data_IF_139764620606
#
_entry.id   IF_139764620606
#
_cell.length_a   1.000
_cell.length_b   1.000
_cell.length_c   1.000
_cell.angle_alpha   90.00
_cell.angle_beta   90.00
_cell.angle_gamma   90.00
#
_symmetry.space_group_name_H-M   'P 1'
#
loop_
_entity.id
_entity.type
_entity.pdbx_description
1 polymer ?
#
# COMPACT_ATOMS: atom_id res chain seq x y z
N UNK A 1 -8.82 7.04 2.20
CA UNK A 1 -9.06 5.54 2.20
C UNK A 1 -10.50 5.26 3.27
N UNK A 2 -11.24 3.93 2.82
CA UNK A 2 -12.19 3.64 3.70
C UNK A 2 -11.78 3.63 5.38
N UNK A 3 -12.81 3.16 6.24
CA UNK A 3 -12.49 2.81 7.36
C UNK A 3 -12.22 1.25 7.34
N UNK A 4 -13.38 0.95 6.52
CA UNK A 4 -13.40 -0.85 6.58
C UNK A 4 -11.83 -1.26 5.95
N UNK A 5 -10.87 -0.23 4.79
CA UNK A 5 -9.43 -0.81 4.25
C UNK A 5 -8.73 -0.73 5.19
N UNK A 6 -8.97 0.45 6.53
CA UNK A 6 -8.11 0.85 7.48
C UNK A 6 -7.86 -0.10 8.49
N UNK A 7 -9.57 -1.04 8.51
CA UNK A 7 -9.37 -2.16 9.89
C UNK A 7 -8.68 -3.46 9.28
N UNK A 8 -9.07 -3.62 7.84
CA UNK A 8 -8.54 -4.65 7.15
C UNK A 8 -7.08 -5.07 7.17
N UNK A 9 -6.88 -3.53 6.65
CA UNK A 9 -5.25 -3.59 6.96
C UNK A 9 -4.07 -3.63 8.01
N UNK A 10 -5.52 -3.03 9.48
CA UNK A 10 -4.73 -3.42 10.86
C UNK A 10 -4.49 -5.00 10.98
N UNK A 11 -5.90 -5.74 10.50
CA UNK A 11 -5.66 -6.83 10.85
C UNK A 11 -5.10 -7.54 10.30
N UNK A 12 -4.39 -7.72 9.01
CA UNK A 12 -4.01 -8.14 8.50
C UNK A 12 -2.12 -7.90 8.84
N UNK A 13 -2.10 -6.78 9.14
CA UNK A 13 -0.81 -6.38 9.87
C UNK A 13 -0.58 -7.48 11.40
N UNK A 14 -1.43 -7.50 12.05
CA UNK A 14 -2.00 -8.01 13.07
C UNK A 14 -1.59 -9.48 12.94
N UNK A 15 -1.93 -10.06 12.09
CA UNK A 15 -1.86 -11.70 12.07
C UNK A 15 -0.47 -11.95 11.12
N UNK A 16 0.13 -10.87 10.11
CA UNK A 16 2.03 -11.16 9.78
C UNK A 16 2.84 -11.04 10.98
N UNK A 17 2.36 -10.35 12.14
CA UNK A 17 3.40 -10.22 12.97
C UNK A 17 3.19 -10.72 14.00
N UNK A 18 1.93 -11.40 14.75
CA UNK A 18 1.75 -12.67 15.43
C UNK A 18 2.99 -14.19 14.39
N UNK A 19 2.00 -14.42 13.11
CA UNK A 19 3.32 -15.03 12.36
C UNK A 19 4.81 -15.29 12.61
N UNK A 20 5.07 -13.79 12.41
CA UNK A 20 6.35 -13.59 12.50
C UNK A 20 6.80 -13.47 13.88
N UNK A 21 6.65 -13.33 15.18
CA UNK A 21 6.81 -13.73 16.74
C UNK A 21 7.06 -15.51 16.60
N UNK A 22 6.20 -16.17 16.17
CA UNK A 22 5.97 -17.26 16.09
C UNK A 22 6.77 -18.09 15.91
N UNK A 23 7.43 -17.97 14.48
CA UNK A 23 8.60 -17.75 13.32
C UNK A 23 9.83 -17.87 13.94
N UNK A 24 10.06 -16.17 15.06
CA UNK A 24 10.97 -16.02 15.32
C UNK A 24 11.39 -16.93 16.70
N UNK A 25 10.23 -17.06 17.85
CA UNK A 25 10.31 -17.75 18.97
C UNK A 25 10.89 -19.03 18.70
N UNK A 26 10.50 -19.43 17.85
CA UNK A 26 11.06 -21.17 17.07
C UNK A 26 12.31 -21.15 16.59
N UNK A 27 12.48 -20.25 16.13
CA UNK A 27 14.36 -20.23 15.55
C UNK A 27 15.02 -20.01 16.61
N UNK A 28 14.72 -19.24 17.77
CA UNK A 28 15.31 -18.53 19.18
C UNK A 28 15.66 -19.59 19.51
N UNK A 29 14.36 -20.56 19.90
CA UNK A 29 14.49 -21.65 20.69
C UNK A 29 15.58 -22.89 20.02
N UNK A 30 15.54 -23.03 18.96
CA UNK A 30 16.67 -23.91 18.13
C UNK A 30 18.11 -23.27 18.24
N UNK A 31 18.08 -22.02 18.43
CA UNK A 31 19.89 -21.60 18.87
C UNK A 31 20.07 -21.43 19.80
N UNK A 32 19.23 -21.29 20.83
CA UNK A 32 19.82 -21.71 22.57
C UNK A 32 20.07 -23.24 22.87
N UNK A 33 19.78 -23.96 21.88
CA UNK A 33 20.60 -25.38 21.70
C UNK A 33 22.23 -25.79 21.84
N UNK A 34 22.86 -24.39 21.19
CA UNK A 34 24.38 -24.52 21.57
C UNK A 34 24.99 -24.78 22.92
N UNK A 35 26.02 -25.54 22.87
CA UNK A 35 26.64 -25.91 24.51
C UNK A 35 27.53 -24.79 24.45
N UNK A 36 27.84 -24.38 23.32
CA UNK A 36 28.67 -23.01 24.23
C UNK A 36 28.35 -21.51 23.74
N UNK A 37 28.74 -20.53 24.11
CA UNK A 37 28.46 -19.26 24.12
C UNK A 37 28.47 -18.51 22.69
N UNK A 38 29.57 -18.91 22.24
CA UNK A 38 30.21 -18.47 20.43
C UNK A 38 29.03 -19.15 19.76
N UNK A 39 28.67 -20.66 19.90
CA UNK A 39 27.34 -21.29 19.03
C UNK A 39 26.40 -20.66 18.97
N UNK A 40 26.01 -20.28 20.35
CA UNK A 40 24.80 -19.48 20.50
C UNK A 40 24.35 -18.47 19.71
N UNK A 41 25.49 -16.95 19.96
CA UNK A 41 25.69 -15.99 18.74
C UNK A 41 25.72 -16.24 17.30
N UNK A 42 26.57 -17.51 16.69
CA UNK A 42 26.69 -17.65 15.50
C UNK A 42 24.99 -18.16 15.13
N UNK A 43 24.36 -18.93 15.94
CA UNK A 43 22.77 -19.13 15.49
C UNK A 43 21.99 -17.50 15.50
N UNK A 44 21.97 -17.00 16.14
CA UNK A 44 21.35 -15.78 16.47
C UNK A 44 21.45 -15.18 15.30
N UNK A 45 22.97 -14.79 15.00
CA UNK A 45 23.51 -14.27 13.68
C UNK A 45 22.63 -14.47 12.43
N UNK A 46 22.40 -16.32 12.58
CA UNK A 46 22.40 -16.92 11.39
C UNK A 46 20.17 -16.72 11.04
N UNK A 47 19.53 -16.48 12.24
CA UNK A 47 18.47 -16.12 12.59
C UNK A 47 18.05 -14.50 12.52
N UNK A 48 18.72 -13.22 12.54
CA UNK A 48 18.64 -12.69 11.58
C UNK A 48 19.03 -12.31 10.26
N UNK A 49 19.91 -12.97 9.82
CA UNK A 49 20.23 -13.15 8.54
C UNK A 49 18.78 -13.94 7.61
N UNK A 50 18.18 -15.05 8.16
CA UNK A 50 17.21 -15.93 7.66
C UNK A 50 16.00 -14.46 7.66
N UNK A 51 15.29 -13.95 8.88
CA UNK A 51 15.01 -13.44 9.48
C UNK A 51 14.74 -12.26 7.87
N UNK A 52 15.52 -11.56 7.69
CA UNK A 52 15.70 -10.39 6.89
C UNK A 52 15.74 -10.93 4.90
N UNK A 53 15.88 -12.17 5.47
CA UNK A 53 15.76 -12.78 3.94
C UNK A 53 14.32 -12.89 3.40
N UNK A 54 13.66 -13.63 4.72
CA UNK A 54 11.91 -14.10 4.49
C UNK A 54 11.39 -12.51 4.39
N UNK A 55 11.84 -11.38 5.07
CA UNK A 55 11.09 -9.91 4.89
C UNK A 55 11.05 -9.84 2.94
N UNK A 56 12.35 -10.04 2.64
CA UNK A 56 13.22 -9.57 1.42
C UNK A 56 12.04 -10.23 0.25
N UNK A 57 12.15 -11.46 0.35
CA UNK A 57 11.23 -12.55 -0.22
C UNK A 57 9.48 -12.30 0.30
N UNK A 58 9.44 -11.32 0.52
CA UNK A 58 8.02 -11.12 1.46
C UNK A 58 7.06 -11.87 2.16
N UNK A 59 7.68 -13.14 2.80
CA UNK A 59 7.07 -14.24 3.59
C UNK A 59 6.57 -13.73 4.66
N UNK A 60 7.66 -12.83 5.10
CA UNK A 60 7.52 -11.89 6.42
C UNK A 60 7.02 -10.74 6.76
N UNK A 61 5.70 -10.33 6.84
CA UNK A 61 5.51 -9.20 6.43
C UNK A 61 5.14 -8.64 7.91
N UNK A 62 5.40 -8.65 9.16
CA UNK A 62 5.02 -8.11 10.62
C UNK A 62 5.02 -6.73 10.83
N UNK A 63 5.14 -6.09 9.37
CA UNK A 63 4.82 -4.36 9.94
C UNK A 63 4.07 -3.73 9.01
N UNK A 64 3.68 -2.52 9.01
CA UNK A 64 2.66 -1.76 7.91
C UNK A 64 3.66 -1.52 6.65
N UNK A 65 4.45 -0.88 7.18
CA UNK A 65 5.33 -0.93 5.83
C UNK A 65 5.77 -1.87 4.73
N UNK A 66 6.04 -3.03 5.56
CA UNK A 66 6.35 -3.90 4.40
C UNK A 66 5.09 -4.64 3.79
N UNK A 67 4.36 -4.64 4.38
CA UNK A 67 2.67 -5.19 3.72
C UNK A 67 2.23 -4.17 2.60
N UNK A 68 2.51 -3.03 3.47
CA UNK A 68 2.09 -1.97 1.96
C UNK A 68 3.42 -2.34 0.51
N UNK A 69 4.47 -1.95 1.00
CA UNK A 69 5.08 -1.95 0.11
C UNK A 69 4.85 -3.39 -1.03
N UNK A 70 5.07 -4.37 -0.44
CA UNK A 70 4.23 -5.81 -0.94
C UNK A 70 3.20 -5.82 -1.78
N UNK A 71 2.13 -4.92 -1.41
CA UNK A 71 0.59 -4.81 -1.87
C UNK A 71 1.05 -3.60 -3.09
N UNK A 72 2.03 -2.65 -3.37
CA UNK A 72 2.47 -1.51 -4.22
C UNK A 72 3.38 -2.54 -5.40
N UNK A 73 3.96 -3.29 -5.05
CA UNK A 73 4.77 -4.01 -6.22
C UNK A 73 3.53 -4.52 -6.85
N UNK A 74 2.39 -6.07 -6.18
CA UNK A 74 1.81 -6.08 -6.87
C UNK A 74 0.75 -5.51 -7.70
N UNK A 75 0.34 -4.08 -7.28
CA UNK A 75 -0.30 -3.29 -7.66
C UNK A 75 0.41 -2.80 -9.30
N UNK A 76 1.80 -2.30 -9.25
CA UNK A 76 2.97 -1.97 -9.96
C UNK A 76 2.76 -3.02 -10.98
N UNK A 77 2.88 -4.61 -10.83
CA UNK A 77 2.56 -5.44 -11.79
C UNK A 77 1.47 -5.71 -11.82
N UNK A 78 0.13 -5.77 -11.40
CA UNK A 78 -0.92 -5.83 -12.49
C UNK A 78 -0.87 -5.00 -13.19
N UNK A 79 -0.86 -3.33 -13.33
CA UNK A 79 -0.82 -2.43 -14.38
C UNK A 79 0.59 -2.85 -15.62
N UNK A 80 1.26 -3.55 -15.03
CA UNK A 80 2.52 -3.85 -16.40
C UNK A 80 3.35 -2.77 -16.04
N UNK A 81 3.19 -1.90 -14.63
CA UNK A 81 3.95 -0.80 -14.36
C UNK A 81 5.25 -1.28 -13.57
N UNK A 82 5.94 -2.44 -13.18
CA UNK A 82 6.51 -2.70 -12.73
C UNK A 82 8.14 -2.79 -13.68
N UNK A 83 8.19 -2.03 -13.99
CA UNK A 83 9.65 -1.76 -15.12
C UNK A 83 10.63 -0.62 -14.57
N UNK A 84 12.10 -0.35 -15.68
CA UNK A 84 12.39 1.23 -15.68
C UNK A 84 11.38 1.82 -16.62
N UNK A 85 11.33 2.98 -15.71
CA UNK A 85 10.47 4.02 -16.28
C UNK A 85 11.79 5.29 -16.51
N UNK A 86 11.98 6.67 -17.53
CA UNK A 86 12.71 7.66 -17.42
C UNK A 86 12.18 8.20 -16.15
N UNK A 87 13.17 9.23 -16.01
CA UNK A 87 13.14 10.47 -14.33
C UNK A 87 12.33 10.83 -14.80
N UNK A 88 11.38 11.54 -13.78
CA UNK A 88 10.54 12.78 -13.98
C UNK A 88 11.24 13.97 -14.65
N UNK A 89 11.21 14.63 -15.26
CA UNK A 89 11.68 16.05 -15.43
C UNK A 89 11.50 17.01 -14.11
N UNK A 90 13.55 17.57 -13.81
CA UNK A 90 13.23 18.62 -12.84
C UNK A 90 12.44 19.30 -12.64
N UNK A 91 11.53 19.65 -11.68
CA UNK A 91 10.66 20.92 -11.30
C UNK A 91 9.31 20.39 -11.77
N UNK A 92 9.25 19.58 -12.25
CA UNK A 92 7.28 18.64 -12.68
C UNK A 92 7.09 18.47 -11.13
N UNK A 93 7.65 18.48 -10.49
CA UNK A 93 7.08 17.69 -8.97
C UNK A 93 6.91 18.51 -8.01
N UNK A 94 7.10 20.10 -8.63
CA UNK A 94 6.63 21.37 -8.32
C UNK A 94 4.94 21.48 -8.13
N UNK A 95 4.20 22.07 -7.57
CA UNK A 95 2.93 21.75 -7.15
C UNK A 95 2.52 22.74 -8.48
N UNK A 96 1.85 21.87 -9.39
CA UNK A 96 1.05 22.49 -9.97
C UNK A 96 -0.01 23.04 -9.55
N UNK A 97 -0.50 23.78 -10.27
CA UNK A 97 -2.24 24.13 -10.11
C UNK A 97 -3.06 23.28 -9.48
N UNK A 98 -3.66 23.33 -8.56
CA UNK A 98 -4.84 21.97 -8.69
C UNK A 98 -5.38 21.49 -10.20
N UNK A 99 -5.76 20.55 -10.32
CA UNK A 99 -6.24 19.95 -11.52
C UNK A 99 -7.29 19.65 -10.99
N UNK A 100 -8.03 19.88 -10.29
CA UNK A 100 -9.15 19.66 -9.37
C UNK A 100 -10.28 20.41 -9.46
N UNK A 101 -11.30 20.10 -9.11
CA UNK A 101 -12.92 20.53 -10.01
C UNK A 101 -12.86 22.19 -9.59
N UNK A 102 -12.84 22.85 -10.95
CA UNK A 102 -13.10 24.21 -10.91
C UNK A 102 -15.01 24.22 -10.69
N UNK A 103 -15.62 23.59 -10.92
CA UNK A 103 -16.57 23.82 -10.65
C UNK A 103 -17.30 24.27 -9.32
N UNK A 104 -16.49 23.84 -7.68
CA UNK A 104 -16.37 24.77 -6.97
C UNK A 104 -16.15 26.20 -6.60
N UNK A 105 -16.39 26.38 -7.42
CA UNK A 105 -15.93 28.20 -7.76
C UNK A 105 -17.24 28.69 -8.87
N UNK A 106 -17.80 27.94 -9.34
CA UNK A 106 -18.94 27.89 -10.99
C UNK A 106 -20.02 27.60 -10.48
N UNK A 107 -20.81 26.48 -9.46
CA UNK A 107 -21.73 25.81 -9.50
C UNK A 107 -22.08 25.82 -8.25
N UNK A 108 -23.71 26.75 -7.82
CA UNK A 108 -23.57 26.64 -6.34
C UNK A 108 -24.31 25.27 -5.67
N UNK A 109 -24.77 24.01 -7.09
CA UNK A 109 -25.35 23.06 -6.75
C UNK A 109 -24.53 21.69 -6.64
N UNK A 110 -23.59 21.49 -6.07
CA UNK A 110 -22.81 20.25 -6.35
C UNK A 110 -23.35 19.45 -4.90
N UNK A 111 -24.10 18.78 -5.00
CA UNK A 111 -23.73 17.20 -3.89
C UNK A 111 -23.08 17.20 -4.18
N UNK A 112 -22.09 17.56 -2.62
CA UNK A 112 -21.35 16.66 -1.41
C UNK A 112 -21.12 15.03 -1.49
N UNK A 113 -21.02 14.25 -3.08
CA UNK A 113 -20.59 13.22 -2.93
C UNK A 113 -19.46 12.55 -2.29
N UNK A 114 -19.10 12.51 -1.08
CA UNK A 114 -18.32 12.05 0.16
C UNK A 114 -17.40 11.32 -0.69
N UNK A 115 -16.02 12.08 -0.75
CA UNK A 115 -14.82 11.23 -1.10
C UNK A 115 -14.35 11.34 0.46
N UNK A 116 -15.14 10.92 1.25
CA UNK A 116 -14.41 10.73 2.89
C UNK A 116 -13.26 9.88 3.11
N UNK A 117 -12.12 10.05 2.26
CA UNK A 117 -11.18 9.88 2.80
C UNK A 117 -10.43 9.97 4.30
N UNK A 118 -10.96 9.87 5.87
CA UNK A 118 -10.36 10.61 6.72
C UNK A 118 -8.98 10.16 7.31
N UNK A 119 -8.65 8.72 6.82
CA UNK A 119 -7.12 8.66 6.99
C UNK A 119 -6.45 8.25 6.09
N UNK A 120 -4.99 9.27 6.53
CA UNK A 120 -4.02 8.83 5.76
C UNK A 120 -3.14 7.50 5.92
N UNK A 121 -2.53 6.87 5.18
CA UNK A 121 -1.67 5.75 5.36
C UNK A 121 -0.37 6.38 4.74
N UNK A 122 0.47 6.47 5.96
CA UNK A 122 2.14 7.45 6.18
C UNK A 122 2.49 5.48 6.09
N UNK A 123 3.31 5.23 5.25
CA UNK A 123 4.76 3.73 5.28
C UNK A 123 5.73 4.56 4.67
N UNK A 124 7.00 3.93 5.46
CA UNK A 124 8.10 4.48 4.91
C UNK A 124 8.80 3.15 3.62
N UNK A 125 8.63 3.82 2.51
CA UNK A 125 8.50 2.50 1.30
C UNK A 125 10.41 2.61 0.91
N UNK A 126 11.06 1.52 0.49
CA UNK A 126 12.01 1.55 -0.27
C UNK A 126 11.86 2.72 -1.11
N UNK A 127 13.18 3.66 -1.39
CA UNK A 127 13.48 4.48 -2.13
C UNK A 127 13.19 4.12 -3.42
N UNK A 128 13.69 2.94 -4.32
CA UNK A 128 13.77 2.54 -5.48
C UNK A 128 12.19 2.34 -6.19
N UNK A 129 11.69 1.48 -5.11
CA UNK A 129 9.87 1.53 -5.03
C UNK A 129 9.13 2.67 -5.16
N UNK A 130 9.14 3.45 -4.23
CA UNK A 130 8.97 4.71 -4.11
C UNK A 130 8.33 5.83 -5.48
N UNK A 131 10.34 5.54 -6.10
CA UNK A 131 10.25 6.43 -7.38
C UNK A 131 9.38 5.45 -8.60
N UNK A 132 9.59 4.65 -8.15
CA UNK A 132 8.85 3.72 -9.77
C UNK A 132 7.42 4.13 -9.52
N UNK A 133 6.97 3.84 -8.36
CA UNK A 133 5.32 4.73 -8.57
C UNK A 133 5.35 5.75 -9.12
N UNK A 134 6.11 6.86 -8.16
CA UNK A 134 5.81 8.16 -8.72
C UNK A 134 6.29 8.36 -10.23
N UNK A 135 6.98 7.79 -11.10
CA UNK A 135 7.83 7.81 -12.09
C UNK A 135 6.55 7.02 -13.32
N UNK A 136 6.15 6.40 -12.71
CA UNK A 136 5.03 5.52 -13.31
C UNK A 136 3.94 5.96 -13.47
N UNK A 137 3.25 6.54 -12.41
CA UNK A 137 2.19 7.26 -12.22
C UNK A 137 2.38 8.65 -13.20
N UNK A 138 3.34 9.30 -13.22
CA UNK A 138 3.96 10.75 -14.04
C UNK A 138 3.84 9.99 -15.47
N UNK A 139 4.14 9.25 -15.99
CA UNK A 139 4.32 8.90 -17.48
C UNK A 139 3.43 8.73 -18.06
N UNK A 140 2.57 7.90 -17.09
CA UNK A 140 1.43 7.34 -17.78
C UNK A 140 0.23 8.09 -17.61
N UNK A 141 0.13 9.29 -16.98
CA UNK A 141 -0.72 10.60 -16.69
C UNK A 141 -0.52 11.49 -17.88
N UNK A 142 0.97 12.01 -18.23
CA UNK A 142 1.84 12.76 -18.65
C UNK A 142 0.45 13.69 -19.93
N UNK A 143 0.25 12.75 -20.93
CA UNK A 143 -0.38 12.99 -22.31
C UNK A 143 -1.70 13.64 -21.41
N UNK A 144 -2.64 12.85 -20.82
CA UNK A 144 -3.64 13.20 -20.30
C UNK A 144 -3.85 14.82 -19.17
N UNK A 145 -2.78 14.95 -18.31
CA UNK A 145 -2.50 16.14 -18.28
C UNK A 145 -2.05 17.52 -19.21
N UNK A 146 -1.13 16.97 -19.87
CA UNK A 146 -1.20 18.11 -21.53
C UNK A 146 -2.55 18.26 -21.75
N UNK A 147 -3.40 17.42 -22.11
CA UNK A 147 -4.65 17.53 -22.66
C UNK A 147 -5.65 18.66 -21.82
N UNK A 148 -5.71 18.02 -20.63
CA UNK A 148 -6.34 19.40 -19.80
C UNK A 148 -5.79 20.66 -19.33
N UNK A 149 -4.21 20.39 -19.95
CA UNK A 149 -3.56 22.40 -19.67
C UNK A 149 -3.93 22.77 -21.41
N UNK A 150 -3.98 22.14 -22.01
CA UNK A 150 -4.45 22.83 -23.20
C UNK A 150 -5.80 23.36 -23.39
N UNK A 151 -6.32 22.06 -22.63
CA UNK A 151 -8.21 22.53 -22.61
C UNK A 151 -8.45 24.07 -21.87
N UNK A 152 -7.34 24.07 -20.45
CA UNK A 152 -7.83 24.83 -19.90
C UNK A 152 -7.08 26.33 -20.14
N UNK A 153 -5.82 26.22 -21.11
CA UNK A 153 -5.51 27.85 -22.67
C UNK A 153 -6.63 27.91 -23.08
N UNK A 154 -7.48 27.32 -23.35
CA UNK A 154 -8.61 27.58 -24.72
C UNK A 154 -9.53 27.76 -23.98
N UNK A 155 -10.32 27.40 -22.45
CA UNK A 155 -11.68 27.95 -22.23
C UNK A 155 -11.53 28.63 -20.96
N UNK A 156 -10.23 28.65 -20.23
CA UNK A 156 -10.16 29.78 -18.89
C UNK A 156 -8.87 30.66 -18.81
N UNK A 157 -8.31 30.96 -20.06
CA UNK A 157 -7.29 32.09 -20.45
C UNK A 157 -8.74 33.51 -20.26
N UNK A 158 -7.78 34.75 -19.65
CA UNK A 158 -8.72 35.82 -19.22
C UNK A 158 -9.58 36.43 -20.38
N UNK A 159 -9.39 35.63 -21.58
CA UNK A 159 -10.57 36.58 -22.55
C UNK A 159 -11.08 35.32 -23.50
N UNK A 160 -11.32 34.07 -22.87
CA UNK A 160 -12.07 33.31 -23.35
C UNK A 160 -13.64 32.89 -22.99
N UNK A 161 -13.96 32.73 -24.25
CA UNK A 161 -15.36 32.35 -24.09
C UNK A 161 -16.13 31.90 -22.83
N UNK A 162 -17.50 31.53 -23.01
CA UNK A 162 -18.15 30.92 -22.05
C UNK A 162 -17.74 29.21 -22.42
N UNK A 163 -17.66 28.71 -20.81
CA UNK A 163 -17.18 27.10 -21.35
C UNK A 163 -18.78 26.36 -21.50
N UNK A 164 -18.73 25.61 -23.11
CA UNK A 164 -19.78 24.84 -23.26
C UNK A 164 -19.59 23.44 -22.51
N UNK A 165 -21.20 23.49 -21.67
CA UNK A 165 -21.28 21.73 -21.36
C UNK A 165 -20.62 20.57 -21.47
N UNK A 166 -20.36 20.37 -22.89
CA UNK A 166 -19.78 19.29 -23.39
C UNK A 166 -18.16 19.64 -23.21
N UNK A 167 -17.62 20.81 -23.63
CA UNK A 167 -16.33 21.04 -22.73
C UNK A 167 -15.89 20.45 -21.57
N UNK A 168 -17.14 20.74 -20.91
CA UNK A 168 -16.43 20.48 -19.36
C UNK A 168 -16.93 18.80 -19.42
N UNK A 169 -17.37 17.91 -20.16
CA UNK A 169 -17.52 16.63 -20.46
C UNK A 169 -15.86 16.04 -20.82
N UNK A 170 -15.36 16.55 -21.25
CA UNK A 170 -13.99 15.96 -22.19
C UNK A 170 -13.16 16.83 -21.33
N UNK A 171 -13.27 17.76 -20.27
CA UNK A 171 -12.23 17.60 -19.51
C UNK A 171 -11.94 16.64 -18.06
N UNK A 172 -13.32 16.35 -18.10
CA UNK A 172 -13.88 15.00 -16.88
C UNK A 172 -13.19 14.21 -17.52
N UNK A 173 -13.41 13.63 -18.80
CA UNK A 173 -12.74 12.37 -19.41
C UNK A 173 -11.10 12.70 -19.45
N UNK A 174 -10.96 13.74 -19.56
CA UNK A 174 -9.27 13.36 -19.44
C UNK A 174 -8.85 13.01 -18.07
N UNK A 175 -9.27 14.32 -17.06
CA UNK A 175 -9.34 13.95 -15.77
C UNK A 175 -9.85 12.48 -14.90
N UNK A 176 -10.41 11.62 -15.39
CA UNK A 176 -10.80 10.46 -15.11
C UNK A 176 -9.47 9.28 -15.38
N UNK A 177 -9.03 9.94 -16.75
CA UNK A 177 -7.33 9.09 -16.87
C UNK A 177 -5.99 9.30 -16.10
N UNK A 178 -5.89 10.26 -15.55
CA UNK A 178 -5.31 10.81 -14.86
C UNK A 178 -5.21 10.05 -13.36
N UNK A 179 -3.82 8.89 -13.80
CA UNK A 179 -3.53 8.11 -12.02
C UNK A 179 -2.75 8.57 -11.42
N UNK A 180 -3.28 9.02 -10.01
CA UNK A 180 -2.09 9.61 -8.98
C UNK A 180 -1.07 8.41 -8.17
N UNK A 181 -0.08 9.00 -7.97
CA UNK A 181 0.36 8.09 -6.46
C UNK A 181 -0.39 7.94 -5.41
N UNK A 182 -2.10 8.43 -4.89
CA UNK A 182 -2.88 8.28 -4.27
C UNK A 182 -3.75 7.24 -4.61
N UNK A 183 -4.36 6.90 -5.68
CA UNK A 183 -5.07 6.14 -6.68
C UNK A 183 -3.91 4.89 -6.30
N UNK A 184 -2.63 4.74 -7.28
CA UNK A 184 -1.64 3.33 -6.73
C UNK A 184 -1.50 2.87 -5.63
N UNK A 185 -1.22 3.72 -4.38
CA UNK A 185 -1.32 3.50 -3.23
C UNK A 185 -2.90 2.88 -2.25
N UNK A 186 -3.71 3.33 -2.82
CA UNK A 186 -5.45 2.70 -2.56
C UNK A 186 -5.22 1.32 -2.94
N UNK A 187 -5.10 1.06 -4.02
CA UNK A 187 -4.72 0.02 -4.76
C UNK A 187 -3.60 -0.62 -4.31
N UNK A 188 -2.71 -0.67 -3.74
CA UNK A 188 -1.88 -0.95 -2.85
C UNK A 188 -2.22 -1.81 -1.91
N UNK A 189 -2.63 -0.71 -1.12
CA UNK A 189 -3.35 -0.99 0.00
C UNK A 189 -4.73 -2.43 -0.25
N UNK A 190 -5.35 -2.14 -0.86
CA UNK A 190 -6.25 -3.56 -1.41
C UNK A 190 -5.37 -5.00 -1.65
N UNK A 191 -4.39 -4.31 -2.78
CA UNK A 191 -3.65 -6.18 -2.58
C UNK A 191 -2.84 -6.40 -1.72
N UNK A 192 -2.32 -5.59 -0.58
CA UNK A 192 -2.08 -6.10 0.15
C UNK A 192 -2.96 -6.85 1.46
N UNK A 193 -4.17 -6.18 1.38
CA UNK A 193 -4.81 -6.91 2.22
C UNK A 193 -5.63 -8.27 1.74
N UNK A 194 -5.98 -8.42 0.20
CA UNK A 194 -6.75 -8.97 -0.31
C UNK A 194 -5.64 -10.56 -0.73
N UNK A 195 -4.59 -10.02 -1.60
CA UNK A 195 -3.66 -10.93 -2.43
C UNK A 195 -2.37 -10.99 -1.43
N UNK A 196 -1.42 -10.28 -0.69
CA UNK A 196 -0.89 -10.59 0.16
C UNK A 196 -1.02 -12.34 1.32
N UNK A 197 -2.04 -11.74 1.78
CA UNK A 197 -2.18 -13.05 2.65
C UNK A 197 -2.40 -14.63 1.83
N UNK A 198 -2.71 -14.66 0.63
CA UNK A 198 -3.18 -16.05 -0.34
C UNK A 198 -1.73 -16.03 -1.16
N UNK A 199 -1.40 -15.20 -1.15
CA UNK A 199 0.40 -15.41 -2.09
C UNK A 199 1.47 -16.09 -1.06
N UNK A 200 1.36 -16.28 0.29
CA UNK A 200 2.16 -17.15 1.43
C UNK A 200 1.11 -18.07 1.77
N UNK A 201 1.02 -19.45 0.50
CA UNK A 201 0.68 -20.57 1.54
C UNK A 201 1.51 -21.01 2.63
N UNK A 202 1.11 -21.57 3.30
CA UNK A 202 1.72 -22.62 4.73
C UNK A 202 2.58 -21.67 6.38
N UNK A 203 3.01 -20.54 6.02
CA UNK A 203 3.46 -19.82 7.32
C UNK A 203 2.21 -19.40 8.47
N UNK A 204 1.19 -18.88 7.96
CA UNK A 204 0.34 -19.03 8.92
C UNK A 204 -0.67 -20.02 9.09
N UNK A 205 -0.74 -20.94 7.95
CA UNK A 205 -1.31 -21.95 8.35
C UNK A 205 -0.99 -22.85 9.66
N UNK A 206 0.66 -22.78 9.58
CA UNK A 206 1.25 -23.82 10.89
C UNK A 206 1.21 -23.49 11.79
N UNK A 207 0.71 -22.67 12.00
CA UNK A 207 1.05 -22.04 13.58
C UNK A 207 -0.34 -21.48 13.81
N UNK A 208 -1.69 -21.76 13.79
CA UNK A 208 -2.60 -22.60 13.72
C UNK A 208 -3.12 -23.64 15.10
N UNK A 209 -2.28 -25.18 15.24
CA UNK A 209 -2.24 -25.82 15.68
C UNK A 209 -2.19 -26.21 17.15
N UNK A 210 -1.60 -24.68 18.34
CA UNK A 210 -1.44 -24.17 19.41
C UNK A 210 -2.66 -23.63 19.68
N UNK A 211 -3.29 -23.22 19.24
CA UNK A 211 -4.27 -22.08 19.84
C UNK A 211 -6.09 -23.13 19.64
N UNK A 212 -5.74 -24.13 18.38
CA UNK A 212 -6.88 -25.39 18.48
C UNK A 212 -6.53 -26.70 20.05
N UNK A 213 -5.81 -26.53 20.22
CA UNK A 213 -5.39 -27.37 21.31
C UNK A 213 -5.26 -26.73 22.48
N UNK A 214 -5.33 -25.56 23.01
CA UNK A 214 -5.68 -24.77 24.16
C UNK A 214 -7.45 -24.33 24.24
N UNK A 215 -8.56 -24.33 22.86
CA UNK A 215 -9.19 -24.24 22.71
C UNK A 215 -10.17 -25.64 23.15
N UNK A 216 -9.38 -26.66 22.73
CA UNK A 216 -9.81 -27.88 23.09
C UNK A 216 -9.47 -28.29 24.62
N UNK A 217 -8.84 -28.19 25.29
CA UNK A 217 -8.38 -28.00 26.70
C UNK A 217 -9.19 -27.18 27.25
N UNK A 218 -10.75 -27.66 27.35
CA UNK A 218 -11.70 -26.85 28.31
C UNK A 218 -11.42 -26.20 29.88
N UNK A 219 -11.21 -25.02 29.75
CA UNK A 219 -10.97 -24.43 31.77
C UNK A 219 -12.10 -25.30 32.27
N UNK A 220 -11.74 -26.17 32.72
CA UNK A 220 -12.27 -26.95 33.82
C UNK A 220 -11.21 -25.75 35.42
N UNK A 221 -11.66 -24.66 35.24
CA UNK A 221 -10.94 -24.04 36.43
C UNK A 221 -12.14 -24.89 37.48
N UNK A 222 -11.88 -25.57 38.77
CA UNK A 222 -12.90 -25.98 39.77
C UNK A 222 -12.33 -24.86 40.75
N UNK A 223 -14.08 -24.42 41.08
CA UNK A 223 -14.57 -23.46 42.23
C UNK A 223 -14.31 -23.99 43.28
N UNK A 224 -12.80 -23.83 44.06
CA UNK A 224 -12.60 -24.53 45.14
C UNK A 224 -13.50 -23.69 46.52
N UNK A 225 -14.23 -24.29 47.01
CA UNK A 225 -15.13 -23.90 48.52
C UNK A 225 -14.18 -23.87 49.37
#
# INVERSE_FOLDING_TARGET
MTEAAWRALDRAVGDFRRAEQLWLAAEMAKAELGSTWQEREAAKRQVRVRLKALRAEGKLLGTKELLVAAGLRLALEARGWDREWDPVPDGARDRGRPLGDYRAKHDESHEEGETEYPRLVNARLPIALAQRAVRSTYWTSAEWVARIREWDSQWLAEDSPPVPLEAWADRRRFQMRVVTVGDLMREAVGQAVSEVPRSIPGMIATVTPLEAAREAKGDDVPAGG
#
